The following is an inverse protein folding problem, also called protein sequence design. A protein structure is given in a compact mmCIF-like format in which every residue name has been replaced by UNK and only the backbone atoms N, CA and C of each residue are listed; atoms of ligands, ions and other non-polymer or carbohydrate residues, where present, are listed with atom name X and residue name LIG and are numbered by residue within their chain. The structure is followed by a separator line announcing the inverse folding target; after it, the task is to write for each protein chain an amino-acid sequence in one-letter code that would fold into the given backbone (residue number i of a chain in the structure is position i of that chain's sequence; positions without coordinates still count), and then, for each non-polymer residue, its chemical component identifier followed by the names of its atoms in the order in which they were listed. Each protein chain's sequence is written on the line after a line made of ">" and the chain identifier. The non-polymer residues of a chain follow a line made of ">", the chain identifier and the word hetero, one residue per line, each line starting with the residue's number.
data_IF_410857991516
#
_entry.id   IF_410857991516
#
_cell.length_a   1.000
_cell.length_b   1.000
_cell.length_c   1.000
_cell.angle_alpha   90.00
_cell.angle_beta   90.00
_cell.angle_gamma   90.00
#
_symmetry.space_group_name_H-M   'P 1'
#
loop_
_entity.id
_entity.type
_entity.pdbx_description
1 polymer ?
#
# COMPACT_ATOMS: atom_id res chain seq x y z
N UNK A 1 25.44 43.97 9.67
CA UNK A 1 25.20 43.37 8.52
C UNK A 1 24.57 41.87 8.29
N UNK A 2 23.76 41.58 7.09
CA UNK A 2 23.02 40.58 6.90
C UNK A 2 24.04 38.83 7.25
N UNK A 3 23.99 38.32 8.15
CA UNK A 3 24.71 37.10 8.21
C UNK A 3 24.29 36.33 6.95
N UNK A 4 25.28 35.30 6.40
CA UNK A 4 25.00 34.68 5.61
C UNK A 4 24.50 33.09 5.98
N UNK A 5 23.61 32.83 5.25
CA UNK A 5 23.22 31.33 5.75
C UNK A 5 24.15 30.37 5.16
N UNK A 6 24.10 29.15 6.15
CA UNK A 6 25.11 28.54 6.64
C UNK A 6 25.98 27.57 5.99
N UNK A 7 24.45 27.02 4.74
CA UNK A 7 24.32 26.35 3.59
C UNK A 7 24.38 26.47 2.18
N UNK A 8 23.30 27.47 2.04
CA UNK A 8 23.67 27.96 0.59
C UNK A 8 24.93 29.61 0.09
N UNK A 9 25.57 30.08 1.82
CA UNK A 9 26.57 31.17 1.65
C UNK A 9 25.70 32.35 0.71
N UNK A 10 24.33 32.85 0.81
CA UNK A 10 23.70 33.37 0.47
C UNK A 10 23.44 34.98 1.08
N UNK A 11 23.19 35.47 0.31
CA UNK A 11 22.85 37.04 1.56
C UNK A 11 21.75 37.75 1.02
N UNK A 12 20.60 37.31 -0.14
CA UNK A 12 19.44 37.86 -0.35
C UNK A 12 18.81 36.56 -0.63
N UNK A 13 17.68 36.64 -0.53
CA UNK A 13 16.61 35.44 -0.37
C UNK A 13 16.24 34.66 -1.76
N UNK A 14 16.65 35.53 -2.83
CA UNK A 14 16.50 35.02 -4.27
C UNK A 14 17.63 34.38 -4.28
N UNK A 15 19.14 34.39 -4.05
CA UNK A 15 19.66 33.53 -4.42
C UNK A 15 19.87 32.29 -3.64
N UNK A 16 19.22 32.56 -2.50
CA UNK A 16 18.80 31.28 -1.48
C UNK A 16 17.72 30.45 -2.44
N UNK A 17 16.96 31.04 -2.85
CA UNK A 17 15.81 30.22 -3.96
C UNK A 17 16.70 29.70 -5.28
N UNK A 18 17.54 30.43 -5.87
CA UNK A 18 18.33 29.71 -6.76
C UNK A 18 19.38 28.86 -6.47
N UNK A 19 19.84 28.38 -5.08
CA UNK A 19 20.45 27.59 -4.56
C UNK A 19 20.03 26.46 -4.80
N UNK A 20 18.33 26.29 -3.92
CA UNK A 20 17.34 24.93 -3.92
C UNK A 20 17.18 24.55 -5.11
N UNK A 21 16.94 25.34 -6.04
CA UNK A 21 16.15 24.88 -7.29
C UNK A 21 17.00 24.10 -8.03
N UNK A 22 18.48 24.07 -7.91
CA UNK A 22 19.70 23.54 -8.27
C UNK A 22 20.27 22.26 -7.29
N UNK A 23 19.63 22.24 -6.03
CA UNK A 23 20.40 21.02 -5.10
C UNK A 23 19.47 20.88 -4.39
N UNK A 24 19.08 19.49 -4.26
CA UNK A 24 18.59 18.67 -3.12
C UNK A 24 18.66 18.83 -1.87
N UNK A 25 17.58 19.14 -1.20
CA UNK A 25 17.64 19.40 0.25
C UNK A 25 17.98 17.69 1.01
N UNK A 26 17.67 16.61 0.38
CA UNK A 26 18.05 15.56 0.92
C UNK A 26 19.61 15.33 0.83
N UNK A 27 20.70 16.28 0.09
CA UNK A 27 22.22 16.47 -0.03
C UNK A 27 22.65 16.74 1.50
N UNK A 28 22.09 18.51 1.52
CA UNK A 28 22.39 18.94 2.95
C UNK A 28 22.02 18.47 4.06
N UNK A 29 20.75 17.89 4.22
CA UNK A 29 19.99 17.28 5.62
C UNK A 29 20.72 16.59 5.34
N UNK A 30 21.00 16.17 6.86
CA UNK A 30 21.36 14.50 7.38
C UNK A 30 20.11 13.80 7.75
N UNK A 31 20.27 12.64 7.03
CA UNK A 31 19.32 11.51 7.35
C UNK A 31 19.09 11.27 8.95
N UNK A 32 17.48 11.15 9.65
CA UNK A 32 17.47 10.74 10.61
C UNK A 32 16.92 9.62 10.77
N UNK A 33 17.04 8.52 11.87
CA UNK A 33 15.86 7.50 11.49
C UNK A 33 14.50 7.76 11.93
N UNK A 34 13.11 7.98 11.16
CA UNK A 34 12.21 8.45 11.46
C UNK A 34 11.31 6.62 11.79
N UNK A 35 10.88 6.89 13.12
CA UNK A 35 9.95 6.08 13.08
C UNK A 35 8.21 5.80 13.07
N UNK A 36 8.02 4.96 12.12
CA UNK A 36 6.91 4.82 11.66
C UNK A 36 6.33 3.73 11.98
N UNK A 37 5.05 3.32 12.07
CA UNK A 37 3.83 1.82 12.81
C UNK A 37 3.33 2.47 11.72
N UNK A 38 3.04 1.00 11.15
CA UNK A 38 2.08 0.23 9.64
C UNK A 38 1.05 -0.45 10.78
N UNK A 39 -0.09 -0.33 10.85
CA UNK A 39 -1.00 -1.29 11.74
C UNK A 39 -1.51 -1.84 10.48
N UNK A 40 -1.15 -2.89 10.39
CA UNK A 40 -1.98 -4.33 8.88
C UNK A 40 -2.71 -4.66 9.75
N UNK A 41 -4.13 -4.40 9.95
CA UNK A 41 -5.99 -5.00 10.47
C UNK A 41 -5.62 -6.05 9.08
N UNK A 42 -5.32 -7.41 9.47
CA UNK A 42 -6.29 -8.02 8.31
C UNK A 42 -8.04 -8.08 9.17
N UNK A 43 -9.19 -7.63 8.28
CA UNK A 43 -10.00 -7.63 8.53
C UNK A 43 -10.80 -9.16 7.97
N UNK A 44 -11.17 -9.85 8.49
CA UNK A 44 -12.41 -11.13 7.92
C UNK A 44 -13.40 -11.26 8.47
N UNK A 45 -14.40 -11.43 6.61
CA UNK A 45 -15.41 -11.27 7.30
C UNK A 45 -16.16 -12.48 7.13
N UNK A 46 -17.26 -13.40 7.78
CA UNK A 46 -17.81 -14.35 8.05
C UNK A 46 -19.34 -14.99 7.32
N UNK A 47 -18.88 -15.84 6.68
CA UNK A 47 -20.68 -15.55 5.64
C UNK A 47 -21.01 -16.84 6.05
N UNK A 48 -22.55 -17.09 6.80
CA UNK A 48 -23.13 -18.03 6.62
C UNK A 48 -23.22 -19.02 5.11
N UNK A 49 -22.71 -20.35 4.95
CA UNK A 49 -22.22 -21.29 4.36
C UNK A 49 -23.15 -22.25 4.10
N UNK A 50 -24.23 -22.98 3.58
CA UNK A 50 -24.77 -24.34 3.48
C UNK A 50 -23.70 -25.62 3.49
N UNK A 51 -23.93 -26.59 4.41
CA UNK A 51 -23.54 -27.66 4.72
C UNK A 51 -23.17 -28.17 4.10
N UNK A 52 -23.61 -29.08 3.12
CA UNK A 52 -23.32 -29.32 1.83
C UNK A 52 -22.40 -28.99 0.43
N UNK A 53 -22.38 -27.36 0.81
CA UNK A 53 -21.98 -26.60 -0.46
C UNK A 53 -20.64 -26.69 0.38
N UNK A 54 -20.39 -26.44 1.58
CA UNK A 54 -19.36 -26.40 2.18
C UNK A 54 -18.32 -27.42 2.39
N UNK A 55 -18.63 -28.95 2.17
CA UNK A 55 -18.47 -29.82 1.47
C UNK A 55 -17.54 -29.98 0.40
N UNK A 56 -18.45 -29.61 -0.28
CA UNK A 56 -18.12 -29.76 -1.73
C UNK A 56 -17.15 -28.65 -2.00
N UNK A 57 -17.02 -27.43 -1.45
CA UNK A 57 -15.65 -26.64 -1.83
C UNK A 57 -14.61 -26.54 -1.16
N UNK A 58 -14.38 -27.27 -0.03
CA UNK A 58 -13.43 -28.12 0.70
C UNK A 58 -13.03 -29.38 0.02
N UNK A 59 -13.95 -30.20 -0.75
CA UNK A 59 -13.36 -31.35 -1.37
C UNK A 59 -12.35 -30.63 -2.57
N UNK A 60 -12.95 -29.85 -3.67
CA UNK A 60 -12.21 -29.04 -4.63
C UNK A 60 -11.27 -28.50 -4.04
N UNK A 61 -11.42 -27.53 -3.21
CA UNK A 61 -10.08 -26.69 -2.53
C UNK A 61 -8.79 -27.66 -2.21
N UNK A 62 -8.98 -28.97 -1.59
CA UNK A 62 -8.27 -30.27 -1.25
C UNK A 62 -7.79 -30.70 -2.64
N UNK A 63 -8.23 -30.91 -3.40
CA UNK A 63 -7.88 -32.02 -4.46
C UNK A 63 -7.32 -30.85 -5.77
N UNK A 64 -7.07 -29.47 -5.96
CA UNK A 64 -6.51 -28.70 -6.25
C UNK A 64 -5.47 -27.96 -5.39
N UNK A 65 -5.72 -27.93 -4.04
CA UNK A 65 -4.03 -27.95 -3.31
C UNK A 65 -4.07 -26.96 -3.11
N UNK A 66 -5.01 -26.01 -2.64
CA UNK A 66 -5.23 -25.16 -2.43
C UNK A 66 -6.48 -24.23 -1.26
N UNK A 67 -6.34 -23.36 -0.09
CA UNK A 67 -6.93 -23.62 0.69
C UNK A 67 -8.25 -22.52 0.45
N UNK A 68 -9.51 -23.27 1.21
CA UNK A 68 -10.85 -23.03 0.96
C UNK A 68 -11.48 -21.64 0.76
N UNK A 69 -10.74 -20.69 1.56
CA UNK A 69 -10.22 -19.46 1.68
C UNK A 69 -10.11 -18.67 0.39
N UNK A 70 -8.67 -19.43 -0.40
CA UNK A 70 -8.60 -18.99 -1.34
C UNK A 70 -9.48 -19.42 -2.79
N UNK A 71 -9.97 -20.59 -2.67
CA UNK A 71 -10.89 -21.23 -3.78
C UNK A 71 -12.26 -20.61 -3.44
N UNK A 72 -12.55 -20.29 -2.52
CA UNK A 72 -14.48 -19.55 -2.36
C UNK A 72 -13.44 -17.79 -2.94
N UNK A 73 -12.71 -17.64 -2.82
CA UNK A 73 -12.69 -16.09 -2.84
C UNK A 73 -12.22 -15.70 -4.72
N UNK A 74 -12.04 -17.17 -5.24
CA UNK A 74 -11.81 -17.03 -6.99
C UNK A 74 -12.77 -16.91 -7.75
N UNK A 75 -13.87 -17.81 -7.21
CA UNK A 75 -14.63 -18.50 -7.76
C UNK A 75 -16.08 -17.62 -7.30
N UNK A 76 -16.41 -16.66 -6.00
CA UNK A 76 -16.80 -15.05 -5.55
C UNK A 76 -16.80 -13.86 -6.49
N UNK A 77 -15.26 -13.83 -6.81
CA UNK A 77 -14.71 -12.98 -7.97
C UNK A 77 -14.76 -12.83 -9.40
N UNK A 78 -14.62 -14.34 -10.15
CA UNK A 78 -15.06 -14.83 -11.22
C UNK A 78 -16.39 -14.39 -11.25
N UNK A 79 -17.45 -14.32 -10.36
CA UNK A 79 -19.12 -14.33 -10.59
C UNK A 79 -19.60 -12.85 -10.27
N UNK A 80 -19.05 -12.01 -9.88
CA UNK A 80 -19.30 -10.55 -9.48
C UNK A 80 -19.02 -10.00 -11.44
N UNK A 81 -17.78 -10.26 -11.36
CA UNK A 81 -16.89 -9.93 -12.81
C UNK A 81 -17.90 -10.18 -13.92
N UNK A 82 -18.75 -11.79 -14.02
CA UNK A 82 -19.34 -11.86 -14.78
C UNK A 82 -20.84 -10.97 -14.56
N UNK A 83 -21.14 -10.53 -13.61
CA UNK A 83 -22.28 -9.79 -13.60
C UNK A 83 -22.39 -8.87 -13.18
N UNK A 84 -21.17 -8.01 -13.22
CA UNK A 84 -20.96 -6.99 -13.70
C UNK A 84 -20.83 -6.40 -15.12
N UNK A 85 -20.01 -6.76 -16.24
CA UNK A 85 -20.02 -6.93 -17.32
C UNK A 85 -20.87 -7.17 -18.68
N UNK A 86 -22.71 -7.70 -17.73
CA UNK A 86 -23.93 -7.80 -18.26
C UNK A 86 -24.59 -6.97 -17.86
N UNK A 87 -24.24 -5.71 -17.16
CA UNK A 87 -25.16 -4.69 -16.83
C UNK A 87 -24.49 -3.55 -17.24
#
# INVERSE_FOLDING_TARGET
>A
MPDKTTISNATDYREIGEFWDAHDATEYGGQKPAEFHIDIRSHRHYFAIDGQLCLKIRQIANQRGISEEVFLNTIVREKIDQTEQTS
#
